data_IF_339102148275
#
_entry.id   IF_339102148275
#
_cell.length_a   1.000
_cell.length_b   1.000
_cell.length_c   1.000
_cell.angle_alpha   90.00
_cell.angle_beta   90.00
_cell.angle_gamma   90.00
#
_symmetry.space_group_name_H-M   'P 1'
#
loop_
_entity.id
_entity.type
_entity.pdbx_description
1 polymer ?
#
# COMPACT_ATOMS: atom_id res chain seq x y z
N UNK A 1 -6.45 -15.78 4.50
CA UNK A 1 -6.22 -14.61 5.17
C UNK A 1 -4.96 -14.65 5.93
N UNK A 2 -4.87 -15.54 7.03
CA UNK A 2 -3.64 -16.01 7.78
C UNK A 2 -2.42 -15.79 6.90
N UNK A 3 -2.23 -16.93 5.95
CA UNK A 3 -0.96 -17.49 5.39
C UNK A 3 -0.68 -16.30 4.98
N UNK A 4 -1.41 -15.83 3.98
CA UNK A 4 -1.41 -14.97 2.70
C UNK A 4 -0.75 -13.14 3.48
N UNK A 5 -1.28 -12.97 4.74
CA UNK A 5 -0.69 -11.81 5.41
C UNK A 5 0.47 -12.23 6.26
N UNK A 6 1.18 -13.56 6.61
CA UNK A 6 2.59 -13.69 7.17
C UNK A 6 3.36 -13.67 5.52
N UNK A 7 2.84 -13.77 4.64
CA UNK A 7 3.60 -14.07 3.55
C UNK A 7 4.14 -12.85 3.38
N UNK A 8 3.12 -11.81 2.85
CA UNK A 8 3.57 -10.44 2.90
C UNK A 8 4.33 -9.79 3.47
N UNK A 9 4.46 -10.20 5.41
CA UNK A 9 5.29 -9.45 6.37
C UNK A 9 6.93 -10.26 5.74
N UNK A 10 6.48 -11.52 5.42
CA UNK A 10 8.07 -12.29 5.65
C UNK A 10 8.49 -11.49 4.46
N UNK A 11 7.96 -11.41 3.41
CA UNK A 11 8.49 -10.75 1.81
C UNK A 11 8.67 -9.17 2.50
N UNK A 12 8.02 -8.50 2.91
CA UNK A 12 8.47 -7.29 2.72
C UNK A 12 10.02 -7.26 4.26
N UNK A 13 9.86 -7.73 4.79
CA UNK A 13 11.35 -8.40 5.66
C UNK A 13 12.61 -8.76 4.63
N UNK A 14 12.01 -9.55 3.83
CA UNK A 14 13.40 -10.40 2.89
C UNK A 14 13.33 -8.96 2.46
N UNK A 15 12.79 -8.21 1.65
CA UNK A 15 12.71 -7.46 0.35
C UNK A 15 13.49 -6.12 1.29
N UNK A 16 13.38 -5.49 2.53
CA UNK A 16 14.20 -4.37 2.81
C UNK A 16 15.10 -4.75 3.39
N UNK A 17 15.73 -6.02 3.49
CA UNK A 17 17.07 -6.77 4.39
C UNK A 17 17.81 -7.18 2.78
N UNK A 18 17.41 -7.62 1.98
CA UNK A 18 17.95 -7.40 0.29
C UNK A 18 18.54 -5.69 0.03
N UNK A 19 17.76 -5.20 0.14
CA UNK A 19 17.74 -3.48 -0.40
C UNK A 19 18.98 -3.14 1.03
N UNK A 20 18.92 -2.86 1.94
CA UNK A 20 19.62 -2.48 2.50
C UNK A 20 21.06 -2.94 2.32
N UNK A 21 20.80 -4.41 1.65
CA UNK A 21 22.43 -4.98 1.71
C UNK A 21 22.89 -4.82 0.41
N UNK A 22 21.80 -4.76 -0.35
CA UNK A 22 22.49 -4.44 -1.62
C UNK A 22 22.93 -3.23 -2.02
N UNK A 23 21.72 -2.13 -1.98
CA UNK A 23 22.43 -0.59 -1.46
C UNK A 23 23.36 0.34 -0.69
N UNK A 24 23.43 -0.42 0.49
CA UNK A 24 24.15 -0.15 1.04
C UNK A 24 25.02 -1.26 1.87
N UNK A 25 26.46 -0.66 2.49
CA UNK A 25 27.19 -1.68 3.14
C UNK A 25 26.91 -1.52 4.45
N UNK A 26 25.90 -2.03 5.53
CA UNK A 26 25.40 -2.20 6.63
C UNK A 26 26.02 -3.72 7.22
N UNK A 27 25.98 -3.78 8.53
CA UNK A 27 26.64 -4.71 9.04
C UNK A 27 24.90 -5.76 9.30
N UNK A 28 25.43 -6.83 9.08
CA UNK A 28 24.31 -7.90 9.19
C UNK A 28 23.39 -7.93 10.47
N UNK A 29 24.07 -7.52 12.07
CA UNK A 29 23.07 -7.12 12.70
C UNK A 29 22.10 -5.91 12.77
N UNK A 30 22.45 -5.09 12.02
CA UNK A 30 22.01 -3.83 11.70
C UNK A 30 20.77 -3.66 11.20
N UNK A 31 21.17 -4.77 9.73
CA UNK A 31 20.60 -4.74 8.63
C UNK A 31 19.08 -5.56 8.77
N UNK A 32 19.39 -6.50 10.31
CA UNK A 32 18.11 -7.26 10.92
C UNK A 32 17.08 -6.53 11.56
N UNK A 33 17.88 -5.62 12.46
CA UNK A 33 17.17 -4.56 13.61
C UNK A 33 16.23 -4.00 12.61
N UNK A 34 17.08 -3.53 11.67
CA UNK A 34 16.16 -1.55 10.82
C UNK A 34 15.17 -2.72 10.06
N UNK A 35 15.56 -3.81 9.53
CA UNK A 35 14.18 -4.19 8.67
C UNK A 35 13.44 -5.01 9.29
N UNK A 36 12.95 -5.16 10.60
CA UNK A 36 11.99 -5.18 11.96
C UNK A 36 11.55 -3.89 12.40
N UNK A 37 12.11 -3.28 12.25
CA UNK A 37 11.55 -1.98 12.76
C UNK A 37 10.87 -1.24 11.78
N UNK A 38 11.20 -1.41 10.33
CA UNK A 38 10.87 -1.25 9.05
C UNK A 38 9.13 -1.82 8.71
N UNK A 39 9.22 -3.27 9.14
CA UNK A 39 8.32 -4.29 9.31
C UNK A 39 7.19 -3.83 10.49
N UNK A 40 7.42 -3.82 11.58
CA UNK A 40 7.01 -3.49 12.52
C UNK A 40 6.01 -1.92 12.55
N UNK A 41 6.57 -1.01 11.69
CA UNK A 41 6.12 0.04 11.48
C UNK A 41 5.05 0.19 10.31
N UNK A 42 5.25 -0.79 9.55
CA UNK A 42 4.47 -0.90 8.36
C UNK A 42 3.30 -1.89 8.50
N UNK A 43 3.43 -2.43 9.85
CA UNK A 43 2.44 -3.36 10.24
C UNK A 43 1.33 -2.49 11.22
N UNK A 44 2.02 -1.72 12.23
CA UNK A 44 1.67 -0.56 13.54
C UNK A 44 0.66 0.28 12.73
N UNK A 45 1.17 0.92 11.56
CA UNK A 45 0.84 2.54 10.80
C UNK A 45 0.02 1.82 9.50
N UNK A 46 -0.96 1.37 9.58
CA UNK A 46 -1.92 0.31 8.38
C UNK A 46 -2.95 1.04 8.76
N UNK A 47 -3.43 1.93 8.24
CA UNK A 47 -4.73 2.73 7.96
C UNK A 47 -5.30 1.99 7.07
N UNK A 48 -6.97 1.78 7.16
CA UNK A 48 -7.77 0.96 6.31
C UNK A 48 -7.95 -0.40 6.42
N UNK A 49 -7.96 -1.33 7.81
CA UNK A 49 -7.46 -2.39 7.91
C UNK A 49 -8.72 -3.46 7.28
N UNK A 50 -9.96 -3.41 7.43
CA UNK A 50 -10.95 -3.96 6.96
C UNK A 50 -10.65 -4.49 5.76
N UNK A 51 -10.73 -3.59 4.35
CA UNK A 51 -10.77 -4.00 3.42
C UNK A 51 -9.56 -4.67 2.82
N UNK A 52 -8.39 -4.37 3.21
CA UNK A 52 -7.29 -4.78 2.82
C UNK A 52 -6.76 -6.10 3.51
N UNK A 53 -7.01 -6.52 4.38
CA UNK A 53 -6.40 -7.52 5.19
C UNK A 53 -7.56 -8.60 5.48
N UNK A 54 -8.24 -8.42 5.45
CA UNK A 54 -9.73 -9.35 5.65
C UNK A 54 -10.62 -10.12 4.38
N UNK A 55 -10.79 -8.50 3.31
CA UNK A 55 -11.36 -9.01 2.46
C UNK A 55 -10.58 -9.86 1.12
N UNK A 56 -10.63 -11.27 0.94
CA UNK A 56 -10.08 -12.31 0.68
C UNK A 56 -10.06 -12.21 -0.77
N UNK A 57 -10.84 -11.70 -1.99
CA UNK A 57 -10.28 -11.20 -3.26
C UNK A 57 -9.25 -10.17 -3.02
N UNK A 58 -9.28 -9.00 -2.29
CA UNK A 58 -8.14 -7.92 -2.30
C UNK A 58 -7.00 -8.71 -1.52
N UNK A 59 -7.23 -9.00 -0.29
CA UNK A 59 -5.63 -9.95 0.33
C UNK A 59 -4.91 -10.76 -0.84
N UNK A 60 -5.54 -11.14 -1.72
CA UNK A 60 -4.91 -12.22 -3.28
C UNK A 60 -4.37 -11.21 -3.73
N UNK A 61 -5.68 -10.42 -4.45
CA UNK A 61 -5.21 -9.50 -5.28
C UNK A 61 -4.03 -8.54 -4.86
N UNK A 62 -4.06 -7.60 -4.15
CA UNK A 62 -3.40 -6.65 -3.61
C UNK A 62 -2.23 -7.03 -2.30
N UNK A 63 -2.44 -7.81 -1.17
CA UNK A 63 -1.47 -7.84 -0.59
C UNK A 63 -0.63 -9.05 -0.58
N UNK A 64 -1.15 -10.20 -1.08
CA UNK A 64 -0.22 -11.20 -1.82
C UNK A 64 0.52 -11.07 -3.00
N UNK A 65 -0.25 -10.42 -4.05
CA UNK A 65 1.06 -10.45 -4.89
C UNK A 65 2.30 -8.86 -4.91
N UNK A 66 1.47 -8.00 -4.37
CA UNK A 66 2.65 -7.21 -3.70
C UNK A 66 3.94 -7.83 -2.81
N UNK A 67 3.54 -8.49 -1.80
CA UNK A 67 4.48 -9.64 -1.70
C UNK A 67 5.44 -9.86 -2.40
N UNK A 68 4.81 -10.43 -3.72
CA UNK A 68 5.29 -11.41 -5.19
C UNK A 68 6.32 -10.30 -5.45
N UNK A 69 5.53 -8.66 -5.69
CA UNK A 69 6.51 -7.92 -6.34
C UNK A 69 7.34 -7.70 -5.44
N UNK A 70 7.66 -7.72 -4.23
CA UNK A 70 9.05 -7.88 -3.69
C UNK A 70 9.93 -8.82 -4.06
N UNK A 71 9.85 -9.72 -4.21
CA UNK A 71 10.56 -10.98 -4.72
C UNK A 71 11.00 -10.77 -6.21
N UNK A 72 9.96 -10.27 -6.87
CA UNK A 72 10.88 -10.33 -8.33
C UNK A 72 11.51 -8.96 -8.76
N UNK A 73 11.15 -7.54 -7.63
CA UNK A 73 12.42 -6.72 -7.80
C UNK A 73 13.75 -7.32 -6.73
N UNK A 74 13.66 -8.02 -6.15
CA UNK A 74 15.19 -8.99 -5.27
C UNK A 74 15.72 -9.32 -6.01
N UNK A 75 14.97 -10.44 -6.84
CA UNK A 75 15.51 -11.40 -8.43
C UNK A 75 16.04 -10.61 -9.38
N UNK A 76 15.44 -9.12 -9.61
CA UNK A 76 16.26 -8.18 -10.65
C UNK A 76 17.43 -7.18 -9.96
N UNK A 77 17.28 -7.07 -9.08
CA UNK A 77 18.48 -6.75 -8.34
C UNK A 77 20.16 -7.56 -8.03
N UNK A 78 19.39 -8.94 -8.15
CA UNK A 78 20.20 -9.92 -7.99
C UNK A 78 20.50 -10.11 -9.38
N UNK A 79 19.91 -10.24 -10.51
CA UNK A 79 19.87 -10.63 -12.03
C UNK A 79 21.33 -9.34 -12.38
N UNK A 80 20.97 -8.05 -11.88
CA UNK A 80 22.24 -7.40 -12.38
C UNK A 80 23.39 -7.63 -11.54
N UNK A 81 23.18 -7.93 -10.57
CA UNK A 81 24.38 -7.90 -9.58
C UNK A 81 25.45 -9.12 -10.01
N UNK A 82 24.66 -10.16 -10.01
CA UNK A 82 25.31 -11.19 -10.48
C UNK A 82 25.38 -11.92 -11.85
N UNK A 83 24.37 -11.22 -12.98
CA UNK A 83 24.55 -12.03 -14.06
C UNK A 83 23.83 -13.31 -14.59
N UNK A 84 23.14 -14.06 -13.54
CA UNK A 84 22.44 -15.30 -13.69
C UNK A 84 21.27 -15.09 -13.99
N UNK A 85 21.18 -16.07 -15.11
CA UNK A 85 19.57 -16.31 -15.77
C UNK A 85 18.15 -16.75 -15.54
N UNK A 86 18.81 -17.17 -14.08
CA UNK A 86 17.62 -17.69 -13.36
C UNK A 86 16.85 -16.60 -12.75
N UNK A 87 17.63 -15.68 -12.22
CA UNK A 87 16.90 -14.57 -11.55
C UNK A 87 16.58 -13.80 -12.40
N UNK A 88 17.08 -13.25 -13.91
CA UNK A 88 16.84 -12.68 -14.75
C UNK A 88 15.39 -13.53 -15.43
N UNK A 89 15.12 -15.02 -15.24
CA UNK A 89 13.81 -15.17 -15.51
C UNK A 89 12.80 -15.51 -14.28
N UNK A 90 13.31 -15.40 -12.94
CA UNK A 90 11.88 -15.54 -11.81
C UNK A 90 11.50 -13.91 -11.69
N UNK A 91 12.99 -12.60 -12.10
CA UNK A 91 12.44 -11.43 -11.95
C UNK A 91 11.23 -11.63 -12.86
N UNK A 92 11.33 -11.84 -14.37
CA UNK A 92 10.79 -11.96 -15.47
C UNK A 92 8.83 -12.02 -15.29
N UNK A 93 9.46 -13.55 -14.80
CA UNK A 93 7.90 -14.28 -14.70
C UNK A 93 6.98 -13.48 -13.31
N UNK A 94 7.62 -13.30 -12.18
CA UNK A 94 6.79 -12.49 -11.11
C UNK A 94 6.65 -10.81 -11.38
N UNK A 95 7.22 -10.33 -12.64
CA UNK A 95 7.15 -9.38 -12.75
C UNK A 95 5.79 -9.42 -13.89
N UNK A 96 5.71 -10.41 -14.67
CA UNK A 96 4.56 -10.92 -15.62
C UNK A 96 3.25 -11.06 -14.71
N UNK A 97 3.25 -11.68 -13.93
CA UNK A 97 2.01 -12.30 -13.21
C UNK A 97 1.30 -11.25 -12.41
N UNK A 98 2.59 -10.18 -11.39
CA UNK A 98 2.34 -9.18 -10.65
C UNK A 98 1.48 -8.60 -11.54
N UNK A 99 1.98 -7.75 -12.87
CA UNK A 99 1.62 -6.41 -13.88
C UNK A 99 0.34 -7.20 -14.34
N UNK A 100 -0.38 -8.63 -14.55
CA UNK A 100 -1.35 -9.18 -14.77
C UNK A 100 -2.61 -8.57 -13.95
N UNK A 101 -3.36 -8.15 -12.86
CA UNK A 101 -3.97 -8.14 -11.98
C UNK A 101 -4.20 -6.72 -11.12
N UNK A 102 -4.20 -5.79 -10.71
CA UNK A 102 -4.98 -5.00 -9.89
C UNK A 102 -4.84 -3.48 -11.46
N UNK A 103 -5.07 -2.81 -11.56
CA UNK A 103 -3.96 -1.58 -12.70
C UNK A 103 -3.35 -0.99 -11.87
N UNK A 104 -3.62 -0.70 -10.59
CA UNK A 104 -2.91 0.48 -9.65
C UNK A 104 -1.60 -0.40 -9.22
N UNK A 105 -1.36 -1.66 -8.64
CA UNK A 105 0.13 -2.83 -8.64
C UNK A 105 0.40 -2.95 -10.06
N UNK A 106 -0.51 -2.81 -11.03
CA UNK A 106 0.43 -2.98 -12.36
C UNK A 106 0.94 -1.80 -12.75
N UNK A 107 0.45 -0.12 -12.50
CA UNK A 107 0.76 0.62 -12.96
C UNK A 107 2.26 0.95 -11.63
N UNK A 108 2.17 0.55 -10.47
CA UNK A 108 2.93 0.23 -9.09
C UNK A 108 4.58 -0.31 -10.07
N UNK A 109 4.25 -2.09 -10.30
CA UNK A 109 5.50 -2.98 -10.92
C UNK A 109 5.74 -2.14 -12.29
N UNK A 110 4.91 -2.16 -13.01
CA UNK A 110 6.01 -1.49 -13.60
C UNK A 110 6.73 0.07 -14.04
N UNK A 111 6.50 0.76 -13.23
CA UNK A 111 7.22 1.87 -12.98
C UNK A 111 8.72 1.31 -12.11
N UNK A 112 8.55 0.51 -10.78
CA UNK A 112 9.56 0.33 -10.54
C UNK A 112 10.61 -0.49 -11.57
N UNK A 113 10.35 -1.53 -12.23
CA UNK A 113 10.86 -2.05 -13.14
C UNK A 113 11.61 -1.29 -14.09
N UNK A 114 11.04 -0.09 -14.41
CA UNK A 114 11.27 0.83 -15.55
C UNK A 114 12.29 1.47 -14.82
N UNK A 115 12.68 2.14 -13.54
CA UNK A 115 13.10 2.75 -12.90
C UNK A 115 14.46 1.86 -12.78
N UNK A 116 14.27 -0.04 -12.25
CA UNK A 116 15.63 -0.64 -11.73
C UNK A 116 15.73 -0.19 -13.37
N UNK A 117 15.21 -0.68 -14.32
CA UNK A 117 15.65 -0.77 -15.91
C UNK A 117 16.42 0.06 -16.34
N UNK A 118 16.53 1.25 -16.12
CA UNK A 118 17.16 2.68 -16.03
C UNK A 118 18.57 2.78 -15.34
N UNK A 119 18.32 1.97 -13.97
CA UNK A 119 19.51 1.63 -13.37
C UNK A 119 20.53 1.19 -13.87
N UNK A 120 20.03 -0.45 -14.45
CA UNK A 120 20.49 -1.55 -14.74
C UNK A 120 21.28 -1.06 -16.18
N UNK A 121 20.69 -0.17 -17.02
CA UNK A 121 21.72 -0.05 -18.06
C UNK A 121 22.35 1.37 -18.04
N UNK A 122 22.27 2.32 -16.86
CA UNK A 122 22.88 3.20 -17.37
C UNK A 122 24.33 2.98 -16.14
N UNK A 123 24.02 2.26 -14.94
CA UNK A 123 25.70 1.98 -13.81
C UNK A 123 25.70 0.72 -13.94
N UNK A 124 25.04 -0.60 -14.48
CA UNK A 124 25.85 -1.60 -14.38
C UNK A 124 25.91 -2.45 -15.83
N UNK A 125 25.45 -1.36 -17.22
CA UNK A 125 25.39 -2.00 -18.17
C UNK A 125 24.75 -2.99 -18.91
N UNK A 126 24.11 -3.43 -17.96
CA UNK A 126 23.01 -4.48 -18.23
C UNK A 126 21.82 -4.40 -19.14
N UNK A 127 22.10 -4.02 -19.73
CA UNK A 127 20.55 -3.60 -21.29
C UNK A 127 20.05 -5.30 -20.90
N UNK A 128 20.38 -6.34 -21.67
CA UNK A 128 19.27 -7.43 -21.85
C UNK A 128 18.75 -7.75 -20.36
N UNK A 129 19.51 -7.81 -19.42
CA UNK A 129 18.42 -8.21 -18.58
C UNK A 129 17.25 -7.09 -17.59
N UNK A 130 17.48 -5.65 -18.12
CA UNK A 130 16.71 -4.49 -18.22
C UNK A 130 15.61 -4.67 -19.27
N UNK A 131 15.79 -5.12 -20.35
CA UNK A 131 14.75 -5.27 -21.40
C UNK A 131 14.05 -6.13 -21.35
N UNK A 132 14.51 -7.75 -20.79
CA UNK A 132 13.62 -8.78 -20.46
C UNK A 132 12.80 -8.89 -19.49
N UNK A 133 13.26 -7.80 -18.18
CA UNK A 133 12.09 -8.10 -17.17
C UNK A 133 11.69 -6.73 -17.18
N UNK A 134 11.51 -5.63 -17.57
CA UNK A 134 10.58 -4.64 -18.31
C UNK A 134 9.90 -4.72 -18.57
N UNK A 135 9.98 -5.73 -20.17
CA UNK A 135 9.29 -5.52 -21.14
C UNK A 135 8.12 -7.22 -21.07
N UNK A 136 8.51 -8.16 -20.16
CA UNK A 136 7.69 -9.07 -19.58
C UNK A 136 6.72 -8.19 -18.58
N UNK A 137 6.90 -7.24 -17.69
CA UNK A 137 6.34 -6.96 -16.88
C UNK A 137 4.72 -5.48 -17.69
N UNK A 138 5.85 -5.08 -18.22
CA UNK A 138 5.35 -4.17 -19.91
C UNK A 138 3.77 -5.00 -20.46
N UNK A 139 4.24 -6.54 -21.10
CA UNK A 139 3.45 -6.76 -21.46
C UNK A 139 2.27 -7.43 -20.99
N UNK A 140 2.73 -7.62 -19.81
CA UNK A 140 1.17 -8.40 -19.13
C UNK A 140 0.11 -7.22 -18.72
N UNK A 141 1.13 -5.91 -18.25
CA UNK A 141 0.31 -4.67 -17.94
C UNK A 141 -0.61 -4.57 -19.18
N UNK A 142 0.32 -4.32 -20.62
CA UNK A 142 -0.70 -4.04 -21.56
C UNK A 142 -1.84 -4.54 -21.95
N UNK A 143 -1.50 -6.29 -21.75
CA UNK A 143 -2.87 -7.29 -21.81
C UNK A 143 -4.05 -6.94 -20.38
N UNK A 144 -3.51 -6.66 -19.27
CA UNK A 144 -4.65 -6.58 -18.09
C UNK A 144 -4.98 -4.96 -18.82
N UNK A 145 -4.27 -4.03 -19.38
CA UNK A 145 -5.26 -2.93 -19.84
C UNK A 145 -6.38 -2.98 -20.13
N UNK A 146 -5.81 -4.00 -21.78
CA UNK A 146 -6.95 -3.71 -23.00
C UNK A 146 -7.74 -5.18 -22.72
N UNK A 147 -8.06 -5.55 -21.25
CA UNK A 147 -8.89 -6.68 -21.06
C UNK A 147 -10.46 -6.13 -21.12
N UNK A 148 -11.22 -6.61 -21.35
CA UNK A 148 -13.10 -6.45 -21.65
C UNK A 148 -13.75 -5.91 -20.33
N UNK A 149 -13.21 -6.35 -19.12
CA UNK A 149 -13.80 -5.88 -18.13
C UNK A 149 -13.69 -4.32 -17.56
N UNK A 150 -12.47 -3.87 -18.06
CA UNK A 150 -12.25 -2.24 -17.98
C UNK A 150 -13.21 -1.44 -18.64
N UNK A 151 -13.10 -2.05 -19.77
CA UNK A 151 -13.78 -1.54 -20.83
C UNK A 151 -15.91 -1.22 -19.93
N UNK A 152 -15.77 -2.35 -19.97
CA UNK A 152 -17.39 -2.57 -19.21
C UNK A 152 -17.98 -1.39 -17.87
N UNK A 153 -16.42 -1.93 -17.30
CA UNK A 153 -16.94 -1.02 -15.68
C UNK A 153 -16.52 0.32 -15.86
N UNK A 154 -15.76 0.84 -17.54
CA UNK A 154 -15.55 2.52 -17.78
C UNK A 154 -17.29 2.91 -18.46
N UNK A 155 -17.20 1.80 -18.91
CA UNK A 155 -18.75 2.30 -19.85
C UNK A 155 -20.21 2.24 -18.39
N UNK A 156 -20.12 1.67 -17.48
CA UNK A 156 -20.73 1.76 -16.40
C UNK A 156 -20.92 2.97 -15.75
N UNK A 157 -19.87 3.94 -15.61
CA UNK A 157 -19.85 4.83 -15.16
C UNK A 157 -20.30 5.96 -16.45
N UNK A 158 -21.35 6.84 -15.37
CA UNK A 158 -22.18 7.96 -16.34
C UNK A 158 -21.77 9.27 -16.30
N UNK A 159 -20.69 9.13 -16.07
CA UNK A 159 -19.90 10.65 -16.11
C UNK A 159 -18.69 10.17 -17.23
N UNK A 160 -18.69 11.24 -18.32
CA UNK A 160 -17.38 11.15 -18.76
C UNK A 160 -16.35 11.76 -18.37
N UNK A 161 -15.77 11.32 -17.25
CA UNK A 161 -14.14 12.06 -17.01
C UNK A 161 -13.15 12.35 -17.94
N UNK A 162 -12.59 13.14 -18.16
CA UNK A 162 -11.35 13.73 -19.16
C UNK A 162 -10.27 13.38 -18.65
N UNK A 163 -9.58 12.69 -19.79
CA UNK A 163 -7.70 12.24 -18.93
C UNK A 163 -7.24 13.12 -18.07
N UNK A 164 -7.29 14.54 -18.47
CA UNK A 164 -6.55 15.62 -17.53
C UNK A 164 -7.36 15.68 -16.07
N UNK A 165 -8.88 15.72 -16.59
CA UNK A 165 -9.60 15.62 -14.76
C UNK A 165 -8.76 14.74 -14.04
N UNK A 166 -8.89 13.41 -14.50
CA UNK A 166 -8.60 11.85 -14.03
C UNK A 166 -7.15 12.07 -13.36
N UNK A 167 -5.92 13.00 -14.20
CA UNK A 167 -4.90 13.32 -13.50
C UNK A 167 -4.62 14.10 -12.79
N UNK A 168 -5.28 15.13 -12.69
CA UNK A 168 -5.52 16.37 -11.88
C UNK A 168 -6.01 15.59 -10.33
N UNK A 169 -7.12 14.52 -10.57
CA UNK A 169 -7.38 14.11 -9.63
C UNK A 169 -6.43 13.16 -9.09
N UNK A 170 -5.83 12.30 -9.80
CA UNK A 170 -4.61 11.40 -8.95
C UNK A 170 -3.71 12.67 -8.21
N UNK A 171 -2.93 13.57 -9.03
CA UNK A 171 -2.19 14.46 -8.12
C UNK A 171 -2.58 15.18 -7.09
N UNK A 172 -3.98 15.68 -7.18
CA UNK A 172 -4.11 15.94 -5.51
C UNK A 172 -4.71 14.93 -4.74
N UNK A 173 -5.20 13.77 -5.09
CA UNK A 173 -4.72 12.35 -3.99
C UNK A 173 -3.83 12.18 -3.74
N UNK A 174 -2.82 12.38 -4.32
CA UNK A 174 -1.26 11.86 -3.81
C UNK A 174 -0.87 13.09 -3.27
N UNK A 175 -1.33 14.27 -3.26
CA UNK A 175 -0.75 15.83 -2.58
C UNK A 175 -1.47 15.30 -0.74
N UNK A 176 -2.79 15.16 -1.05
CA UNK A 176 -3.33 14.99 -0.23
C UNK A 176 -3.21 13.94 0.95
N UNK A 177 -2.37 12.37 0.29
CA UNK A 177 -2.15 11.29 1.00
C UNK A 177 -0.85 12.16 2.00
N UNK A 178 0.20 12.42 1.34
CA UNK A 178 1.26 13.01 1.57
C UNK A 178 1.10 14.18 2.74
N UNK A 179 0.42 14.95 2.45
CA UNK A 179 -0.38 15.79 3.98
C UNK A 179 -0.70 15.09 4.37
N UNK A 180 -1.92 14.25 5.05
CA UNK A 180 -1.84 13.24 5.91
C UNK A 180 -1.26 12.29 6.36
N UNK A 181 -0.42 12.34 5.79
CA UNK A 181 0.90 10.90 6.66
C UNK A 181 1.84 11.97 7.22
N UNK A 182 2.32 12.63 6.67
CA UNK A 182 2.93 13.81 7.54
C UNK A 182 2.72 14.65 8.59
N UNK A 183 1.58 14.80 8.61
CA UNK A 183 1.22 15.46 9.38
C UNK A 183 0.22 14.96 10.37
N UNK A 184 -0.78 13.70 10.02
CA UNK A 184 -1.34 13.16 10.93
C UNK A 184 -1.16 11.67 11.29
N UNK A 185 0.00 11.22 10.89
CA UNK A 185 0.42 10.58 11.80
C UNK A 185 2.32 10.12 11.94
N UNK A 186 2.48 9.20 12.59
CA UNK A 186 3.89 9.32 12.98
C UNK A 186 5.09 8.92 12.21
N UNK A 187 4.82 9.00 10.90
CA UNK A 187 5.50 9.23 9.82
C UNK A 187 6.96 9.87 9.79
N UNK A 188 6.41 11.03 10.13
CA UNK A 188 7.60 12.34 10.41
C UNK A 188 8.76 12.21 11.24
N UNK A 189 8.15 11.75 12.04
CA UNK A 189 9.05 11.44 13.59
C UNK A 189 9.71 9.66 13.14
N UNK A 190 9.13 8.73 12.24
CA UNK A 190 10.02 7.79 11.94
C UNK A 190 11.00 7.61 10.98
N UNK A 191 10.45 8.99 10.13
CA UNK A 191 11.65 9.36 9.25
C UNK A 191 12.94 10.10 9.65
N UNK A 192 12.59 10.99 10.81
CA UNK A 192 13.78 11.65 11.47
C UNK A 192 14.58 10.09 12.37
N UNK A 193 13.40 9.58 12.29
CA UNK A 193 14.66 8.25 13.63
C UNK A 193 15.32 7.25 12.29
N UNK A 194 15.18 7.24 11.53
CA UNK A 194 15.64 6.37 10.09
C UNK A 194 16.64 7.36 9.29
N UNK A 195 16.30 8.54 9.69
CA UNK A 195 17.50 9.46 9.43
C UNK A 195 18.86 9.53 9.98
N UNK A 196 18.49 9.32 11.19
CA UNK A 196 20.04 9.44 12.34
C UNK A 196 19.95 8.17 11.59
N UNK A 197 20.00 6.88 11.90
CA UNK A 197 20.48 5.60 11.63
C UNK A 197 20.95 5.77 10.34
N UNK A 198 20.25 5.63 9.58
CA UNK A 198 21.04 5.72 8.14
C UNK A 198 22.49 6.72 7.75
N UNK A 199 22.42 8.27 8.54
CA UNK A 199 23.67 8.92 8.54
C UNK A 199 24.54 8.20 9.54
N UNK A 200 24.16 7.87 10.72
CA UNK A 200 25.15 7.63 11.50
C UNK A 200 25.67 5.68 10.79
N UNK A 201 25.11 4.77 10.19
CA UNK A 201 25.54 3.38 10.08
C UNK A 201 25.46 2.99 8.74
N UNK A 202 25.21 3.75 7.36
CA UNK A 202 25.13 3.61 6.26
C UNK A 202 26.40 3.94 5.40
N UNK A 203 27.09 2.96 5.02
CA UNK A 203 28.05 3.67 3.95
C UNK A 203 27.61 3.62 2.56
N UNK A 204 27.97 4.57 1.99
CA UNK A 204 27.55 4.96 0.35
C UNK A 204 28.26 4.85 -0.18
N UNK A 205 27.84 3.89 -1.68
CA UNK A 205 29.21 3.94 -2.71
C UNK A 205 29.01 4.71 -3.58
N UNK A 206 28.06 5.28 -3.80
CA UNK A 206 27.05 6.44 -5.12
C UNK A 206 27.70 7.80 -4.89
N UNK A 207 28.00 8.98 -5.55
CA UNK A 207 28.32 10.49 -5.13
C UNK A 207 27.29 10.85 -5.94
N UNK A 208 25.77 10.93 -4.96
CA UNK A 208 24.83 11.69 -5.66
C UNK A 208 25.16 13.10 -5.13
N UNK A 209 24.70 14.43 -6.76
CA UNK A 209 24.39 15.46 -6.94
C UNK A 209 23.29 15.83 -5.85
N UNK A 210 23.03 17.20 -5.28
CA UNK A 210 22.01 17.79 -5.07
C UNK A 210 20.60 18.03 -5.50
N UNK A 211 20.58 18.00 -7.03
CA UNK A 211 19.60 18.16 -7.99
C UNK A 211 19.50 16.77 -8.06
N UNK A 212 20.10 15.77 -8.04
CA UNK A 212 19.14 14.30 -8.22
C UNK A 212 18.20 14.14 -7.33
N UNK A 213 18.65 14.21 -6.07
CA UNK A 213 17.70 14.34 -4.79
C UNK A 213 16.17 14.91 -5.03
N UNK A 214 16.19 16.10 -5.94
CA UNK A 214 15.27 16.86 -5.81
C UNK A 214 14.48 16.47 -6.84
N UNK A 215 15.04 15.51 -7.76
CA UNK A 215 14.57 15.12 -9.56
C UNK A 215 13.58 13.16 -8.65
N UNK A 216 14.78 12.79 -7.66
CA UNK A 216 14.24 11.77 -6.83
C UNK A 216 12.80 11.82 -6.18
N UNK A 217 12.33 13.16 -5.28
CA UNK A 217 11.25 13.78 -5.00
C UNK A 217 10.37 13.51 -6.02
N UNK A 218 10.51 14.16 -7.32
CA UNK A 218 9.64 14.74 -8.30
C UNK A 218 9.23 12.96 -8.83
N UNK A 219 10.07 12.30 -8.99
CA UNK A 219 10.10 10.85 -9.67
C UNK A 219 8.75 10.01 -8.59
N UNK A 220 9.22 10.05 -7.29
CA UNK A 220 8.01 9.31 -6.54
C UNK A 220 6.93 10.36 -6.30
N UNK A 221 6.66 11.38 -5.99
CA UNK A 221 5.67 12.08 -6.18
C UNK A 221 4.65 11.63 -7.62
N UNK A 222 5.21 11.35 -8.68
CA UNK A 222 4.84 11.11 -10.21
C UNK A 222 4.50 9.50 -10.03
N UNK A 223 5.51 8.87 -9.22
CA UNK A 223 5.09 7.32 -9.86
C UNK A 223 3.92 7.02 -8.75
N UNK A 224 3.24 7.88 -7.61
CA UNK A 224 2.09 7.52 -6.57
C UNK A 224 1.40 7.99 -7.39
N UNK A 225 1.27 9.55 -8.07
CA UNK A 225 0.35 9.64 -9.18
C UNK A 225 -0.33 8.83 -10.00
N UNK A 226 0.66 8.06 -11.07
CA UNK A 226 0.62 7.61 -11.86
C UNK A 226 -0.49 5.79 -10.82
N UNK A 227 0.10 5.45 -9.68
CA UNK A 227 -0.29 4.65 -9.22
C UNK A 227 -1.79 4.85 -9.09
N UNK A 228 -2.21 5.87 -8.52
CA UNK A 228 -3.42 6.53 -8.56
C UNK A 228 -4.80 6.62 -10.00
N UNK A 229 -3.82 7.00 -10.98
CA UNK A 229 -4.35 7.54 -12.37
C UNK A 229 -5.57 6.47 -12.51
N UNK A 230 -5.40 5.50 -12.69
CA UNK A 230 -5.88 4.16 -13.31
C UNK A 230 -7.45 4.33 -12.78
N UNK A 231 -7.23 4.38 -10.97
CA UNK A 231 -8.53 4.55 -10.13
C UNK A 231 -9.74 5.56 -11.06
N UNK A 232 -8.58 6.91 -10.86
CA UNK A 232 -9.57 8.01 -11.33
C UNK A 232 -10.30 8.09 -12.54
N UNK A 233 -9.21 7.72 -13.59
CA UNK A 233 -9.69 7.45 -14.89
C UNK A 233 -11.27 6.39 -14.90
N UNK A 234 -11.00 5.44 -14.46
CA UNK A 234 -11.82 4.09 -13.94
C UNK A 234 -13.30 4.07 -13.67
N UNK A 235 -12.85 4.95 -12.44
CA UNK A 235 -14.55 5.02 -11.94
C UNK A 235 -14.82 6.17 -12.02
N UNK A 236 -14.31 7.26 -12.34
CA UNK A 236 -14.27 9.03 -12.48
C UNK A 236 -14.70 9.21 -11.08
N UNK A 237 -14.05 9.06 -10.36
CA UNK A 237 -14.05 9.63 -9.18
C UNK A 237 -12.89 10.51 -8.26
N UNK A 238 -12.80 11.55 -7.50
CA UNK A 238 -12.16 12.23 -6.98
C UNK A 238 -11.42 11.51 -5.85
N UNK A 239 -12.01 10.12 -5.38
CA UNK A 239 -11.82 9.31 -4.24
C UNK A 239 -11.00 8.06 -4.98
N UNK A 240 -10.52 7.43 -3.40
CA UNK A 240 -9.54 5.69 -3.62
C UNK A 240 -10.75 5.08 -2.93
N UNK A 241 -10.88 3.88 -3.26
CA UNK A 241 -10.95 2.80 -2.60
C UNK A 241 -9.52 2.55 -1.22
N UNK A 242 -9.93 1.77 -0.68
CA UNK A 242 -9.36 1.59 0.86
C UNK A 242 -8.11 1.00 -0.08
N UNK A 243 -8.36 -0.56 -0.73
CA UNK A 243 -7.04 -1.17 -0.86
C UNK A 243 -6.35 -0.08 -1.75
N UNK A 244 -6.85 0.95 -2.85
CA UNK A 244 -5.92 1.21 -3.59
C UNK A 244 -4.68 2.71 -2.50
N UNK A 245 -5.49 3.14 -1.50
CA UNK A 245 -4.88 4.09 -0.68
C UNK A 245 -3.95 3.39 -0.11
N UNK A 246 -3.91 1.64 0.54
CA UNK A 246 -2.92 0.82 0.91
C UNK A 246 -1.85 0.57 -0.27
N UNK A 247 -2.02 0.42 -1.51
CA UNK A 247 -0.85 0.52 -2.34
C UNK A 247 -0.07 1.49 -2.60
N UNK A 248 -0.86 2.75 -2.27
CA UNK A 248 -0.39 3.90 -2.29
C UNK A 248 0.72 4.34 -1.42
N UNK A 249 0.22 3.88 0.08
CA UNK A 249 0.61 4.10 1.07
C UNK A 249 2.37 3.53 1.01
N UNK A 250 2.17 2.30 0.64
CA UNK A 250 3.58 1.20 0.17
C UNK A 250 4.17 2.03 -0.64
N UNK A 251 3.86 2.56 -1.59
CA UNK A 251 5.02 3.25 -2.94
C UNK A 251 5.45 4.58 -2.19
N UNK A 252 4.68 5.39 -1.64
CA UNK A 252 4.97 6.22 -0.48
C UNK A 252 6.21 6.25 0.70
N UNK A 253 5.98 5.06 1.03
CA UNK A 253 7.08 4.34 2.41
C UNK A 253 8.41 4.15 2.12
N UNK A 254 8.06 3.39 1.13
CA UNK A 254 9.26 2.81 -0.63
C UNK A 254 9.76 4.04 -0.85
N UNK A 255 9.46 4.73 -1.61
CA UNK A 255 10.11 5.99 -1.91
C UNK A 255 10.61 6.86 -1.32
N UNK A 256 10.25 7.49 -0.06
CA UNK A 256 10.37 8.31 0.78
C UNK A 256 11.53 7.67 2.01
N UNK A 257 11.51 6.45 2.17
CA UNK A 257 12.44 6.20 3.03
C UNK A 257 13.60 5.69 1.99
N UNK A 258 13.57 5.10 1.14
CA UNK A 258 14.75 5.88 0.02
C UNK A 258 15.83 6.54 -0.16
N UNK A 259 14.47 7.70 -0.23
CA UNK A 259 15.04 9.01 -0.76
C UNK A 259 15.66 9.18 0.62
N UNK A 260 14.89 9.21 2.04
CA UNK A 260 16.02 9.62 3.37
C UNK A 260 16.94 9.05 3.20
N UNK A 261 17.50 8.07 3.09
CA UNK A 261 18.83 6.89 3.05
C UNK A 261 19.53 7.45 2.21
N UNK A 262 19.41 8.33 0.97
CA UNK A 262 19.96 8.59 0.06
C UNK A 262 20.44 10.11 0.31
N UNK A 263 19.44 10.84 1.29
CA UNK A 263 19.48 12.19 1.34
C UNK A 263 20.71 11.98 2.68
N UNK A 264 20.46 11.34 3.73
CA UNK A 264 21.62 10.97 4.67
C UNK A 264 23.26 10.64 4.22
N UNK A 265 23.10 10.16 2.91
CA UNK A 265 24.59 9.84 2.65
C UNK A 265 24.94 10.83 2.15
N UNK A 266 24.48 11.48 1.10
CA UNK A 266 24.82 13.01 0.32
C UNK A 266 25.26 13.69 1.35
N UNK A 267 24.45 13.71 2.11
CA UNK A 267 24.96 14.72 3.50
C UNK A 267 25.95 14.49 4.50
N UNK A 268 26.33 13.45 4.31
CA UNK A 268 27.34 12.49 5.40
C UNK A 268 28.93 12.83 4.42
N UNK A 269 28.77 12.75 3.41
CA UNK A 269 29.54 12.86 2.37
C UNK A 269 30.25 14.82 2.23
N UNK A 270 29.01 15.66 2.04
CA UNK A 270 29.09 17.00 1.82
C UNK A 270 29.79 16.99 3.20
N UNK A 271 28.87 17.19 4.48
CA UNK A 271 30.29 16.89 5.81
C UNK A 271 31.56 16.56 6.29
N UNK A 272 32.07 16.30 5.39
CA UNK A 272 33.39 15.38 5.69
C UNK A 272 33.57 14.29 6.44
N UNK A 273 32.37 13.28 6.52
CA UNK A 273 32.39 12.46 7.40
C UNK A 273 32.23 13.07 8.67
N UNK A 274 32.17 13.88 8.92
CA UNK A 274 31.55 14.29 10.09
C UNK A 274 31.54 13.33 11.18
N UNK A 275 31.99 12.69 12.12
CA UNK A 275 31.34 11.94 13.55
C UNK A 275 30.60 12.75 14.51
N UNK A 276 29.41 12.76 14.61
CA UNK A 276 28.18 13.22 14.67
C UNK A 276 28.39 12.92 16.48
N UNK A 277 28.82 13.38 17.65
CA UNK A 277 28.82 13.06 18.50
C UNK A 277 27.44 12.52 18.98
N UNK A 278 27.05 11.16 20.08
CA UNK A 278 26.02 10.35 20.27
C UNK A 278 24.63 11.96 20.49
N UNK A 279 25.52 12.58 21.31
CA UNK A 279 25.03 13.58 22.03
C UNK A 279 24.38 14.50 21.17
N UNK A 280 25.03 15.14 21.07
CA UNK A 280 24.63 16.04 19.25
C UNK A 280 23.38 15.36 18.86
N UNK A 281 23.52 14.16 17.98
CA UNK A 281 21.69 12.95 17.22
C UNK A 281 21.02 13.31 17.98
N UNK A 282 21.17 12.77 19.74
CA UNK A 282 19.94 12.64 20.81
C UNK A 282 19.41 13.83 20.84
N UNK A 283 20.06 15.37 20.96
CA UNK A 283 19.63 16.48 21.15
C UNK A 283 18.86 17.09 20.26
N UNK A 284 19.38 16.57 18.82
CA UNK A 284 18.90 16.82 17.63
C UNK A 284 17.62 16.33 17.44
N UNK A 285 17.42 14.62 17.66
CA UNK A 285 16.41 13.49 17.89
C UNK A 285 14.90 13.98 18.99
N UNK A 286 15.67 14.73 20.28
CA UNK A 286 14.39 15.10 20.90
C UNK A 286 14.33 16.64 20.62
N UNK A 287 14.58 17.43 19.81
CA UNK A 287 14.66 18.69 19.86
C UNK A 287 13.03 18.45 18.62
N UNK A 288 13.47 17.56 17.48
CA UNK A 288 12.90 17.42 16.84
C UNK A 288 11.19 17.16 16.93
N UNK A 289 11.49 15.88 18.13
CA UNK A 289 10.27 15.79 18.61
C UNK A 289 9.21 16.46 19.55
N UNK A 290 10.18 16.93 20.42
CA UNK A 290 9.50 18.28 20.99
C UNK A 290 8.52 18.73 19.86
N UNK A 291 9.22 19.78 18.94
CA UNK A 291 8.48 20.55 18.04
C UNK A 291 7.47 19.76 17.48
N UNK A 292 7.77 18.38 17.05
CA UNK A 292 6.39 18.00 16.46
C UNK A 292 5.64 17.65 17.57
N UNK A 293 5.38 17.40 18.66
CA UNK A 293 4.40 17.19 19.49
C UNK A 293 4.17 18.18 19.97
N UNK A 294 4.52 19.41 19.30
CA UNK A 294 3.80 21.22 19.24
C UNK A 294 2.96 21.34 18.46
N UNK A 295 3.25 20.28 17.51
CA UNK A 295 2.03 20.62 16.63
C UNK A 295 0.59 19.86 16.98
N UNK A 296 0.69 18.89 18.25
CA UNK A 296 -0.53 18.33 18.59
C UNK A 296 -1.03 17.23 18.10
N UNK A 297 -1.36 17.30 16.43
CA UNK A 297 -1.90 16.63 15.24
C UNK A 297 -1.23 15.01 15.25
N UNK A 298 -0.16 15.01 15.60
CA UNK A 298 1.32 14.02 15.52
C UNK A 298 1.15 13.23 16.46
N UNK A 299 0.49 13.57 17.63
CA UNK A 299 1.11 12.77 18.96
C UNK A 299 -0.39 12.18 19.30
N UNK A 300 -1.67 12.91 18.62
CA UNK A 300 -2.95 12.45 19.04
C UNK A 300 -2.92 10.73 18.69
N UNK A 301 -2.78 10.58 20.08
CA UNK A 301 -2.53 8.37 20.10
C UNK A 301 -3.66 7.72 19.16
N UNK A 302 -5.16 8.79 19.39
CA UNK A 302 -6.21 8.02 19.40
C UNK A 302 -6.32 8.24 17.75
N UNK A 303 -5.13 8.89 16.71
CA UNK A 303 -5.49 8.74 15.04
C UNK A 303 -4.82 7.49 15.18
N UNK A 304 -3.86 6.98 15.77
CA UNK A 304 -3.37 5.59 15.84
C UNK A 304 -3.64 4.43 15.23
N UNK A 305 -4.01 3.54 13.99
CA UNK A 305 -4.67 2.57 13.82
C UNK A 305 -4.37 1.35 14.95
N UNK A 306 -3.47 1.16 15.41
CA UNK A 306 -3.27 0.15 16.20
C UNK A 306 -3.77 0.51 17.36
N UNK A 307 -3.36 1.77 17.84
CA UNK A 307 -4.06 2.20 19.74
C UNK A 307 -5.79 1.70 19.38
N UNK A 308 -6.55 2.48 18.10
CA UNK A 308 -8.27 2.51 17.95
C UNK A 308 -8.23 0.91 17.88
N UNK A 309 -7.13 0.15 17.49
CA UNK A 309 -7.78 -1.09 17.55
C UNK A 309 -8.07 -2.00 18.61
N UNK A 310 -6.92 -1.34 19.87
CA UNK A 310 -6.36 -2.24 21.04
C UNK A 310 -7.60 -1.23 21.73
N UNK A 311 -8.02 -0.22 21.68
CA UNK A 311 -9.18 0.40 22.48
C UNK A 311 -10.53 -0.30 22.01
N UNK A 312 -11.14 -0.69 20.48
CA UNK A 312 -12.09 -1.14 20.30
C UNK A 312 -12.32 -2.43 20.99
N UNK A 313 -10.87 -3.13 20.02
CA UNK A 313 -11.09 -4.53 20.85
C UNK A 313 -11.10 -4.57 22.87
N UNK A 314 -10.83 -3.97 23.33
CA UNK A 314 -11.48 -3.82 24.62
C UNK A 314 -12.14 -3.18 25.59
N UNK A 315 -12.95 -2.08 24.70
CA UNK A 315 -13.91 -1.91 24.69
C UNK A 315 -15.15 -2.77 24.35
N UNK A 316 -15.42 -3.74 23.30
CA UNK A 316 -15.80 -4.48 22.95
C UNK A 316 -16.77 -3.90 21.40
N UNK A 317 -16.57 -2.65 21.01
CA UNK A 317 -17.04 -2.07 19.34
C UNK A 317 -16.51 -3.49 18.07
N UNK A 318 -15.43 -3.92 18.44
CA UNK A 318 -15.22 -4.81 17.30
C UNK A 318 -16.30 -6.35 17.72
N UNK A 319 -16.39 -7.13 19.00
CA UNK A 319 -17.13 -7.68 19.68
C UNK A 319 -18.54 -7.56 18.98
N UNK A 320 -18.91 -6.29 19.29
CA UNK A 320 -20.54 -5.88 19.22
C UNK A 320 -20.82 -6.39 17.64
N UNK A 321 -19.60 -5.55 16.46
CA UNK A 321 -20.59 -5.38 15.39
C UNK A 321 -20.18 -6.47 14.89
N UNK A 322 -18.80 -7.79 15.29
CA UNK A 322 -18.71 -9.21 14.48
C UNK A 322 -20.61 -9.70 14.91
N UNK A 323 -20.63 -9.96 16.11
CA UNK A 323 -22.08 -10.25 16.74
C UNK A 323 -23.34 -9.80 16.25
N UNK A 324 -22.95 -8.77 15.87
CA UNK A 324 -23.93 -8.09 14.73
C UNK A 324 -24.52 -9.00 13.49
N UNK A 325 -23.15 -9.01 12.70
CA UNK A 325 -23.59 -9.85 11.51
C UNK A 325 -23.77 -10.97 11.39
N UNK A 326 -22.76 -11.76 12.54
CA UNK A 326 -23.01 -13.11 13.01
C UNK A 326 -24.80 -13.31 12.96
N UNK A 327 -25.71 -12.61 14.07
CA UNK A 327 -26.83 -13.12 14.19
C UNK A 327 -27.58 -12.68 13.40
N UNK A 328 -27.49 -11.46 11.81
CA UNK A 328 -27.96 -11.25 10.66
C UNK A 328 -27.83 -12.56 9.15
N UNK A 329 -26.26 -12.92 9.28
CA UNK A 329 -26.42 -14.69 8.89
C UNK A 329 -27.12 -15.38 9.38
N UNK A 330 -26.68 -15.77 10.48
CA UNK A 330 -27.85 -17.00 11.33
C UNK A 330 -29.56 -16.66 11.04
N UNK A 331 -30.15 -15.44 11.01
CA UNK A 331 -31.28 -15.18 10.85
C UNK A 331 -31.40 -15.38 9.39
N UNK A 332 -30.69 -15.12 8.08
CA UNK A 332 -31.03 -15.42 6.73
C UNK A 332 -30.67 -16.73 6.57
N UNK A 333 -29.90 -17.34 7.26
CA UNK A 333 -29.98 -19.35 7.23
C UNK A 333 -31.54 -19.85 7.65
N UNK A 334 -31.65 -19.74 9.28
CA UNK A 334 -32.51 -20.38 9.37
C UNK A 334 -34.33 -19.79 9.11
N UNK A 335 -33.69 -18.59 8.55
CA UNK A 335 -35.29 -17.86 7.70
C UNK A 335 -35.84 -19.08 7.01
N UNK A 336 -37.18 -19.60 7.33
CA UNK A 336 -38.00 -20.66 6.86
C UNK A 336 -38.46 -20.42 5.10
N UNK A 337 -38.22 -18.78 4.81
CA UNK A 337 -39.30 -17.80 3.67
C UNK A 337 -37.81 -17.64 2.62
N UNK A 338 -38.09 -17.65 1.37
CA UNK A 338 -37.08 -17.58 0.19
C UNK A 338 -37.04 -16.09 -0.02
N UNK A 339 -37.81 -14.92 0.52
CA UNK A 339 -37.40 -13.98 0.59
C UNK A 339 -37.21 -13.32 1.87
N UNK A 340 -35.77 -12.92 2.60
CA UNK A 340 -35.43 -12.67 3.90
C UNK A 340 -35.04 -10.85 3.79
N UNK A 341 -35.84 -10.25 5.09
CA UNK A 341 -35.67 -8.55 5.51
C UNK A 341 -35.41 -8.69 6.78
N UNK A 342 -34.00 -8.64 6.63
CA UNK A 342 -33.62 -8.52 8.18
C UNK A 342 -33.71 -6.68 8.25
N UNK A 343 -34.63 -6.48 9.55
CA UNK A 343 -34.75 -5.21 10.36
C UNK A 343 -34.01 -5.18 11.02
N UNK A 344 -33.68 -3.92 11.31
CA UNK A 344 -32.45 -3.29 12.86
C UNK A 344 -32.82 -1.81 12.98
N UNK A 345 -32.77 -1.27 13.73
CA UNK A 345 -32.13 0.18 14.58
C UNK A 345 -31.47 0.84 13.71
N UNK A 346 -30.36 -0.18 13.77
CA UNK A 346 -28.95 0.25 13.32
C UNK A 346 -28.14 -0.44 12.83
N UNK A 347 -26.98 0.24 11.93
CA UNK A 347 -26.19 -1.00 11.43
C UNK A 347 -25.05 -0.41 12.55
N UNK A 348 -23.89 -0.93 13.20
CA UNK A 348 -22.76 -0.58 13.27
C UNK A 348 -21.71 -0.29 12.14
N UNK A 349 -21.23 0.44 12.21
CA UNK A 349 -20.25 1.03 11.51
C UNK A 349 -18.51 0.51 12.27
N UNK A 350 -17.66 -0.08 11.91
CA UNK A 350 -16.35 -0.46 12.18
C UNK A 350 -15.23 -0.85 11.64
N UNK A 351 -14.29 0.17 11.95
CA UNK A 351 -13.30 0.44 10.67
C UNK A 351 -12.08 -0.82 10.67
N UNK A 352 -12.29 -1.70 11.46
CA UNK A 352 -11.90 -3.19 11.44
C UNK A 352 -12.23 -3.97 11.04
N UNK A 353 -13.90 -4.28 10.98
CA UNK A 353 -14.52 -5.35 11.25
C UNK A 353 -15.33 -5.16 9.04
N UNK A 354 -14.93 -5.85 8.47
CA UNK A 354 -15.52 -5.60 6.77
C UNK A 354 -16.56 -6.02 7.08
N UNK A 355 -17.30 -4.92 6.78
CA UNK A 355 -18.96 -5.16 6.70
C UNK A 355 -18.95 -6.03 5.68
N UNK A 356 -20.76 -6.76 5.11
CA UNK A 356 -20.97 -7.59 4.38
C UNK A 356 -21.47 -6.68 2.96
N UNK A 357 -21.37 -5.29 3.50
CA UNK A 357 -22.43 -4.45 2.62
C UNK A 357 -23.81 -4.71 1.73
N UNK A 358 -24.86 -5.29 3.02
CA UNK A 358 -25.70 -5.35 2.49
C UNK A 358 -26.27 -4.19 2.72
N UNK A 359 -27.77 -3.87 1.00
CA UNK A 359 -28.14 -2.76 1.75
C UNK A 359 -29.63 -3.02 1.54
N UNK A 360 -30.35 -1.78 1.63
CA UNK A 360 -31.77 -1.96 1.34
C UNK A 360 -32.50 -1.89 0.15
N UNK A 361 -31.70 -2.40 -0.89
CA UNK A 361 -31.94 -2.65 -2.52
C UNK A 361 -31.65 -4.02 -2.68
N UNK A 362 -33.29 -4.65 -2.81
CA UNK A 362 -33.25 -6.03 -3.13
C UNK A 362 -32.26 -6.55 -4.65
N UNK A 363 -32.24 -5.48 -5.22
CA UNK A 363 -31.06 -5.71 -6.46
C UNK A 363 -29.73 -5.36 -6.71
N UNK A 364 -29.45 -4.90 -5.92
CA UNK A 364 -28.33 -4.59 -5.42
C UNK A 364 -27.09 -5.75 -5.45
N UNK A 365 -26.36 -5.75 -5.95
CA UNK A 365 -25.30 -6.98 -6.75
C UNK A 365 -25.00 -7.77 -5.16
N UNK A 366 -24.56 -7.23 -4.10
CA UNK A 366 -24.21 -7.93 -2.80
C UNK A 366 -25.31 -8.86 -2.20
N UNK A 367 -26.41 -7.70 -2.24
CA UNK A 367 -27.54 -8.69 -1.92
C UNK A 367 -28.25 -10.38 -2.65
N UNK A 368 -28.06 -10.15 -4.28
CA UNK A 368 -28.08 -11.00 -4.33
C UNK A 368 -26.88 -12.24 -4.63
N UNK A 369 -25.90 -11.59 -4.28
CA UNK A 369 -24.52 -12.97 -3.97
C UNK A 369 -24.99 -13.73 -2.45
N UNK A 370 -25.56 -12.89 -1.81
CA UNK A 370 -25.89 -13.27 -0.38
C UNK A 370 -26.84 -14.68 -0.48
N UNK A 371 -28.59 -13.99 -1.30
CA UNK A 371 -29.46 -14.45 -1.45
C UNK A 371 -29.17 -16.05 -2.14
N UNK A 372 -28.11 -16.04 -2.94
CA UNK A 372 -27.90 -17.27 -4.13
C UNK A 372 -26.67 -17.78 -2.80
N UNK A 373 -26.20 -17.55 -2.45
CA UNK A 373 -25.31 -18.42 -1.17
C UNK A 373 -25.94 -19.57 -0.16
N UNK A 374 -27.26 -18.48 0.15
CA UNK A 374 -28.32 -19.45 1.18
C UNK A 374 -29.40 -19.68 0.58
N UNK A 375 -29.44 -19.91 -0.43
CA UNK A 375 -30.88 -20.46 -1.41
C UNK A 375 -31.56 -19.90 -1.41
N UNK A 376 -31.67 -18.40 -1.31
CA UNK A 376 -33.33 -17.45 -1.03
C UNK A 376 -33.64 -16.72 -2.47
N UNK A 377 -34.65 -16.13 -2.49
CA UNK A 377 -35.00 -15.77 -4.21
C UNK A 377 -34.52 -13.90 -3.83
N UNK A 378 -34.50 -13.40 -2.50
CA UNK A 378 -34.18 -12.00 -2.42
C UNK A 378 -33.25 -11.89 -0.67
N UNK A 379 -32.49 -10.95 -0.28
CA UNK A 379 -32.10 -10.38 0.82
C UNK A 379 -32.01 -9.18 0.92
N UNK A 380 -31.99 -8.59 1.87
CA UNK A 380 -31.94 -7.36 1.93
C UNK A 380 -31.68 -6.50 3.90
N UNK A 381 -30.66 -5.42 3.86
CA UNK A 381 -31.03 -5.04 5.49
C UNK A 381 -31.89 -3.75 5.57
N UNK A 382 -32.76 -3.31 6.26
CA UNK A 382 -32.63 -2.26 6.31
C UNK A 382 -32.96 -1.42 7.44
N UNK A 383 -32.97 -0.59 7.86
CA UNK A 383 -33.12 0.46 8.96
C UNK A 383 -34.50 0.83 9.20
N UNK A 384 -35.07 0.39 10.30
CA UNK A 384 -36.46 0.80 11.00
C UNK A 384 -36.94 1.67 10.82
N UNK A 385 -37.93 1.78 9.59
CA UNK A 385 -38.19 3.54 9.32
C UNK A 385 -38.96 3.33 7.93
N UNK A 386 -38.00 2.97 6.60
CA UNK A 386 -38.01 2.47 5.65
C UNK A 386 -38.42 1.50 4.94
N UNK A 387 -39.72 1.14 5.47
CA UNK A 387 -40.30 0.21 4.80
C UNK A 387 -40.84 0.81 3.34
N UNK A 388 -40.02 0.60 1.92
CA UNK A 388 -39.98 0.37 0.88
C UNK A 388 -41.14 -0.52 0.43
N UNK A 389 -42.71 -0.73 0.63
CA UNK A 389 -43.48 -1.59 -0.27
C UNK A 389 -43.68 -1.11 -1.77
N UNK A 390 -42.92 -1.97 -2.24
CA UNK A 390 -42.85 -1.60 -3.81
C UNK A 390 -43.05 -2.91 -4.36
#
# INVERSE_FOLDING_TARGET
>A
VFAANLFFYLSLYVFVANLLKILFEVDKIKIKLLSYFLVLFAVTNNYNNSETWTWYCVLISYVLLTGCMFWGIIFFLKAIKSGKKSYTIGAAVIGFLVSGDSLCLTAMNCGIYLLIGFWAIYVYKKKGVAIICFCSALLSGVINLISPGNFIRHDSVTSEYPIGGALKSAAYLTWSRLQYLFFYTPFIILLIVFFIIAFKYFSYRYDLKGYQLIIALGIIFLGVTIINFPVCLGYSTGTLPDRCIWLEDCAIYIGIFGWVACFAGWLKKKSGNIEMRKETLICIAVSCMLFLCSLGSVCALDNYPTVKMVKQLTNGEIAECVTFWSDVFDEIETSPDKGTAILREEIPENEFVFPPHLRDDKTWWVNKAVALYYDKDWVYISTEGEIVTN
#
